data_IF_379031211556
#
_entry.id   IF_379031211556
#
_cell.length_a   1.000
_cell.length_b   1.000
_cell.length_c   1.000
_cell.angle_alpha   90.00
_cell.angle_beta   90.00
_cell.angle_gamma   90.00
#
_symmetry.space_group_name_H-M   'P 1'
#
loop_
_entity.id
_entity.type
_entity.pdbx_description
1 polymer ?
#
# COMPACT_ATOMS: atom_id res chain seq x y z
N UNK A 1 -2.71 19.36 17.01
CA UNK A 1 -1.20 18.47 17.12
C UNK A 1 -1.24 18.04 15.65
N UNK A 2 -0.56 18.65 14.50
CA UNK A 2 -0.67 17.66 13.41
C UNK A 2 0.97 17.03 13.25
N UNK A 3 0.22 15.75 13.11
CA UNK A 3 1.43 15.14 12.87
C UNK A 3 1.92 14.65 11.91
N UNK A 4 2.77 14.87 11.11
CA UNK A 4 3.44 14.85 10.28
C UNK A 4 2.25 15.42 8.96
N UNK A 5 1.62 16.73 8.64
CA UNK A 5 0.63 16.85 7.91
C UNK A 5 -0.70 15.96 7.69
N UNK A 6 -0.93 15.06 8.49
CA UNK A 6 -1.94 14.66 8.58
C UNK A 6 -2.60 15.29 10.12
N UNK A 7 -4.47 15.29 9.80
CA UNK A 7 -5.04 15.18 10.94
C UNK A 7 -5.49 14.10 11.64
N UNK A 8 -5.58 14.31 13.08
CA UNK A 8 -6.44 13.37 13.80
C UNK A 8 -7.12 12.15 12.88
N UNK A 9 -8.42 13.37 12.33
CA UNK A 9 -9.17 12.47 11.73
C UNK A 9 -8.78 11.51 10.55
N UNK A 10 -7.58 11.81 9.85
CA UNK A 10 -7.20 11.47 8.70
C UNK A 10 -6.04 9.73 9.10
N UNK A 11 -5.47 10.05 10.35
CA UNK A 11 -5.29 9.01 10.85
C UNK A 11 -6.18 7.79 11.49
N UNK A 12 -7.17 8.53 12.56
CA UNK A 12 -8.19 7.61 13.02
C UNK A 12 -8.81 6.42 11.99
N UNK A 13 -9.33 7.57 10.64
CA UNK A 13 -10.15 6.55 9.23
C UNK A 13 -9.12 5.67 9.09
N UNK A 14 -7.80 5.66 9.24
CA UNK A 14 -7.28 4.69 8.44
C UNK A 14 -6.51 3.76 8.91
N UNK A 15 -6.36 3.90 10.21
CA UNK A 15 -6.47 2.83 11.38
C UNK A 15 -7.76 2.18 12.11
N UNK A 16 -8.88 1.66 10.86
CA UNK A 16 -10.21 0.66 11.32
C UNK A 16 -11.08 1.61 12.29
N UNK A 17 -11.62 3.12 12.36
CA UNK A 17 -12.35 3.85 12.98
C UNK A 17 -13.28 5.28 11.60
N UNK A 18 -13.57 4.14 10.33
CA UNK A 18 -14.09 5.11 9.55
C UNK A 18 -14.85 5.95 9.94
N UNK A 19 -15.70 6.31 11.03
CA UNK A 19 -16.79 7.11 11.94
C UNK A 19 -15.98 7.75 12.61
N UNK A 20 -14.68 7.59 13.28
CA UNK A 20 -14.13 8.45 14.51
C UNK A 20 -13.72 9.94 13.67
N UNK A 21 -14.43 11.26 14.85
CA UNK A 21 -14.08 12.57 14.36
C UNK A 21 -12.78 12.81 14.45
N UNK A 22 -12.30 12.07 15.78
CA UNK A 22 -11.27 12.33 16.60
C UNK A 22 -10.52 10.60 16.90
N UNK A 23 -9.16 10.17 17.08
CA UNK A 23 -8.65 9.38 17.72
C UNK A 23 -9.18 9.81 19.40
N UNK A 24 -9.13 8.92 19.61
CA UNK A 24 -10.09 8.59 20.99
C UNK A 24 -8.81 8.01 22.08
N UNK A 25 -7.35 7.28 21.31
CA UNK A 25 -6.15 7.41 22.38
C UNK A 25 -6.33 6.20 23.29
N UNK A 26 -6.95 4.95 23.31
CA UNK A 26 -6.53 4.10 24.14
C UNK A 26 -5.76 2.90 23.66
N UNK A 27 -4.06 2.63 23.54
CA UNK A 27 -2.90 3.48 24.27
C UNK A 27 -2.31 3.60 23.17
N UNK A 28 -1.49 4.81 22.44
CA UNK A 28 -0.56 4.71 21.45
C UNK A 28 -1.56 4.25 20.29
N UNK A 29 -2.38 3.62 20.29
CA UNK A 29 -3.02 3.46 18.55
C UNK A 29 -2.40 2.78 17.63
N UNK A 30 -1.50 1.70 18.03
CA UNK A 30 -0.44 0.91 17.50
C UNK A 30 -1.58 -0.40 17.14
N UNK A 31 -1.69 -0.25 15.61
CA UNK A 31 -2.51 -1.42 15.01
C UNK A 31 -1.43 -2.99 14.62
N UNK A 32 -0.04 -2.85 15.52
CA UNK A 32 0.65 -3.79 15.64
C UNK A 32 0.93 -4.51 16.41
N UNK A 33 0.80 -5.95 16.34
CA UNK A 33 1.17 -6.93 17.51
C UNK A 33 2.52 -7.09 17.97
N UNK A 34 3.25 -6.31 17.29
CA UNK A 34 4.26 -6.14 18.07
C UNK A 34 4.54 -5.15 19.48
N UNK A 35 3.62 -4.31 19.23
CA UNK A 35 3.27 -3.19 20.05
C UNK A 35 2.77 -3.45 21.46
N UNK A 36 2.33 -5.55 21.86
CA UNK A 36 2.29 -5.34 22.97
C UNK A 36 3.26 -5.93 23.95
N UNK A 37 2.71 -5.72 25.05
CA UNK A 37 3.46 -5.11 26.42
C UNK A 37 4.49 -3.79 26.54
N UNK A 38 4.41 -3.04 25.27
CA UNK A 38 5.35 -1.58 25.61
C UNK A 38 4.51 0.03 25.75
N UNK A 39 3.79 -0.29 26.53
CA UNK A 39 2.90 0.94 27.05
C UNK A 39 4.20 2.23 27.35
N UNK A 40 4.24 3.31 26.64
CA UNK A 40 5.13 4.46 27.14
C UNK A 40 4.05 4.83 27.84
N UNK A 41 4.82 6.00 28.72
CA UNK A 41 4.04 6.88 29.69
C UNK A 41 3.26 7.95 29.07
N UNK A 42 2.68 8.75 29.84
CA UNK A 42 1.96 9.23 29.16
C UNK A 42 2.70 11.06 28.91
N UNK A 43 3.23 11.07 28.98
CA UNK A 43 4.33 11.81 29.10
C UNK A 43 5.67 11.34 28.36
N UNK A 44 5.84 10.93 28.09
CA UNK A 44 6.78 9.73 27.01
C UNK A 44 6.25 10.14 25.20
N UNK A 45 7.42 9.89 24.66
CA UNK A 45 6.95 9.97 23.14
C UNK A 45 6.58 8.46 22.51
N UNK A 46 5.49 8.57 21.58
CA UNK A 46 5.51 7.05 21.29
C UNK A 46 6.14 6.77 20.01
N UNK A 47 6.95 5.56 21.03
CA UNK A 47 8.03 5.01 19.91
C UNK A 47 7.52 4.70 18.32
N UNK A 48 6.22 4.27 17.97
CA UNK A 48 5.61 4.10 17.22
C UNK A 48 5.50 4.98 15.93
N UNK A 49 5.15 5.96 16.38
CA UNK A 49 5.03 6.97 15.68
C UNK A 49 5.36 7.18 14.78
N UNK A 50 7.05 7.39 14.59
CA UNK A 50 7.83 7.49 13.73
C UNK A 50 7.73 6.69 13.05
N UNK A 51 7.57 5.45 13.41
CA UNK A 51 7.61 3.66 12.21
C UNK A 51 5.73 3.99 11.84
N UNK A 52 5.39 4.48 12.12
CA UNK A 52 3.69 4.07 11.39
C UNK A 52 3.55 5.57 10.47
N UNK A 53 4.45 6.78 10.34
CA UNK A 53 5.32 7.86 9.62
C UNK A 53 5.65 7.46 8.52
N UNK A 54 6.51 6.63 8.73
CA UNK A 54 7.34 6.24 7.69
C UNK A 54 7.12 5.05 7.23
N UNK A 55 5.67 4.47 7.35
CA UNK A 55 5.12 3.32 6.73
C UNK A 55 3.87 3.92 5.91
N UNK A 56 3.14 5.13 6.50
CA UNK A 56 2.42 6.03 5.45
C UNK A 56 3.10 6.46 4.58
N UNK A 57 4.55 7.14 5.09
CA UNK A 57 5.06 7.81 3.77
C UNK A 57 5.86 6.82 2.69
N UNK A 58 6.00 5.93 2.73
CA UNK A 58 6.20 4.21 1.84
C UNK A 58 5.04 3.98 1.26
N UNK A 59 3.83 4.03 1.81
CA UNK A 59 2.78 3.63 0.92
C UNK A 59 2.47 5.01 -0.12
N UNK A 60 2.57 6.00 0.23
CA UNK A 60 2.17 7.57 -0.04
C UNK A 60 3.29 6.94 -1.70
N UNK A 61 4.51 6.96 -1.45
CA UNK A 61 5.54 6.49 -2.51
C UNK A 61 5.25 5.48 -3.33
N UNK A 62 5.03 4.76 -2.79
CA UNK A 62 4.53 3.33 -3.59
C UNK A 62 3.13 3.26 -4.47
N UNK A 63 2.44 4.29 -3.77
CA UNK A 63 0.74 4.53 -4.67
C UNK A 63 1.69 5.76 -6.23
N UNK A 64 2.23 6.70 -5.60
CA UNK A 64 2.33 7.89 -6.48
C UNK A 64 3.86 6.89 -7.88
N UNK A 65 4.43 5.84 -7.23
CA UNK A 65 5.35 4.97 -8.60
C UNK A 65 4.46 4.15 -8.90
N UNK A 66 2.99 3.49 -8.86
CA UNK A 66 2.44 2.90 -8.98
C UNK A 66 1.74 3.19 -9.91
N UNK A 67 1.10 4.68 -10.34
CA UNK A 67 0.49 5.17 -11.39
C UNK A 67 1.19 4.99 -12.83
N UNK A 68 2.24 5.66 -12.80
CA UNK A 68 3.11 5.28 -14.20
C UNK A 68 2.86 4.29 -14.74
N UNK A 69 3.24 3.11 -14.00
CA UNK A 69 3.13 1.31 -14.11
C UNK A 69 1.62 1.30 -14.93
N UNK A 70 0.80 2.07 -13.94
CA UNK A 70 -0.10 1.57 -14.48
C UNK A 70 -1.03 2.18 -15.69
N UNK A 71 -0.30 3.97 -15.90
CA UNK A 71 -0.43 4.33 -17.17
C UNK A 71 0.24 3.58 -18.28
N UNK A 72 1.44 3.30 -18.18
CA UNK A 72 2.03 2.31 -19.45
C UNK A 72 1.43 1.29 -19.90
N UNK A 73 0.92 0.60 -18.85
CA UNK A 73 -0.35 -0.74 -19.57
C UNK A 73 -1.34 -0.33 -19.95
N UNK A 74 -2.41 0.83 -19.92
CA UNK A 74 -3.17 1.23 -20.16
C UNK A 74 -2.65 1.83 -21.56
N UNK A 75 -2.00 2.55 -21.73
CA UNK A 75 -1.21 3.15 -23.37
C UNK A 75 -0.89 1.71 -24.16
N UNK A 76 -0.16 0.80 -23.23
CA UNK A 76 0.40 -0.76 -24.10
C UNK A 76 -0.97 -1.71 -24.82
N UNK A 77 -2.12 -1.36 -23.90
CA UNK A 77 -3.74 -1.89 -23.94
C UNK A 77 -3.97 -1.18 -25.48
N UNK A 78 -4.16 0.08 -25.31
CA UNK A 78 -4.54 1.01 -26.35
C UNK A 78 -4.14 0.89 -27.35
N UNK A 79 -2.43 1.07 -27.77
CA UNK A 79 -1.70 0.79 -28.92
C UNK A 79 -1.28 -0.84 -29.24
N UNK A 80 -1.52 -1.58 -28.41
CA UNK A 80 -1.34 -2.85 -28.88
C UNK A 80 0.16 -3.34 -29.12
N UNK A 81 1.08 -2.70 -28.97
CA UNK A 81 2.57 -2.56 -30.09
C UNK A 81 3.32 -3.36 -28.95
N UNK A 82 3.87 -4.03 -29.77
CA UNK A 82 5.25 -4.95 -28.66
C UNK A 82 6.10 -3.78 -27.88
N UNK A 83 6.10 -2.87 -28.15
CA UNK A 83 7.26 -1.87 -27.46
C UNK A 83 6.55 -1.70 -26.29
N UNK A 84 5.32 -1.25 -26.46
CA UNK A 84 5.10 -0.14 -25.18
C UNK A 84 4.31 -1.36 -24.27
N UNK A 85 3.71 -2.60 -24.47
CA UNK A 85 3.69 -4.08 -24.15
C UNK A 85 5.71 -4.27 -22.81
N UNK A 86 7.04 -4.37 -23.58
CA UNK A 86 7.64 -4.68 -23.53
C UNK A 86 8.22 -3.12 -22.27
N UNK A 87 7.48 -2.12 -22.46
CA UNK A 87 7.82 -0.76 -21.62
C UNK A 87 7.09 -1.07 -20.45
N UNK A 88 5.74 -1.80 -20.46
CA UNK A 88 5.00 -1.99 -19.19
C UNK A 88 5.28 -3.03 -18.32
N UNK A 89 6.12 -3.72 -18.94
CA UNK A 89 6.38 -5.37 -18.43
C UNK A 89 7.52 -4.46 -17.34
N UNK A 90 8.35 -3.95 -18.25
CA UNK A 90 9.68 -3.39 -17.56
C UNK A 90 9.47 -2.26 -15.84
N UNK A 91 8.15 -2.08 -16.76
CA UNK A 91 8.64 -0.53 -15.35
C UNK A 91 7.39 -1.48 -14.43
N UNK A 92 6.27 -2.56 -14.68
CA UNK A 92 5.97 -3.31 -13.38
C UNK A 92 6.78 -4.64 -12.49
N UNK A 93 7.68 -5.00 -13.67
CA UNK A 93 9.00 -5.73 -13.03
C UNK A 93 9.88 -4.52 -11.78
N UNK A 94 10.25 -3.24 -12.10
CA UNK A 94 10.95 -2.88 -11.08
C UNK A 94 10.71 -2.36 -9.94
N UNK A 95 9.15 -1.93 -10.45
CA UNK A 95 7.76 -0.87 -9.44
C UNK A 95 7.88 -2.65 -8.29
N UNK A 96 7.63 -3.74 -8.69
CA UNK A 96 7.36 -5.08 -7.65
C UNK A 96 8.76 -5.77 -7.15
N UNK A 97 9.81 -5.23 -8.01
CA UNK A 97 10.97 -5.69 -7.24
C UNK A 97 11.39 -4.73 -5.79
N UNK A 98 10.70 -3.44 -6.41
CA UNK A 98 11.26 -2.34 -5.00
C UNK A 98 10.69 -2.82 -3.40
N UNK A 99 9.28 -2.95 -4.11
CA UNK A 99 7.77 -2.64 -3.46
C UNK A 99 7.36 -3.68 -2.90
N UNK A 100 7.53 -4.67 -3.10
CA UNK A 100 7.24 -6.50 -3.08
C UNK A 100 8.17 -7.09 -2.82
N UNK A 101 8.96 -7.74 -1.77
CA UNK A 101 10.23 -8.01 -1.06
C UNK A 101 9.86 -9.92 -1.78
N UNK A 102 10.37 -10.42 -2.08
CA UNK A 102 9.70 -12.25 -2.03
C UNK A 102 8.63 -12.38 -3.21
N UNK A 103 8.62 -11.57 -4.09
CA UNK A 103 7.66 -11.86 -5.19
C UNK A 103 7.59 -12.85 -5.39
N UNK A 104 7.14 -13.96 -6.59
CA UNK A 104 7.44 -15.37 -6.77
C UNK A 104 6.66 -14.81 -8.52
N UNK A 105 5.80 -14.59 -8.55
CA UNK A 105 5.09 -13.95 -9.80
C UNK A 105 4.49 -12.80 -9.85
N UNK A 106 4.38 -11.80 -10.75
CA UNK A 106 3.16 -10.64 -10.96
C UNK A 106 3.09 -10.57 -12.56
N UNK A 107 2.26 -9.71 -11.87
CA UNK A 107 1.22 -9.53 -13.04
C UNK A 107 0.26 -7.99 -13.57
N UNK A 108 0.02 -7.37 -14.39
CA UNK A 108 -1.14 -6.43 -14.53
C UNK A 108 -2.06 -6.86 -15.56
N UNK A 109 -3.00 -6.29 -14.72
CA UNK A 109 -4.29 -7.66 -14.56
C UNK A 109 -5.66 -6.41 -15.19
N UNK A 110 -6.58 -6.78 -16.07
CA UNK A 110 -7.59 -5.60 -16.77
C UNK A 110 -9.09 -6.77 -15.48
N UNK A 111 -8.82 -7.67 -14.63
CA UNK A 111 -9.95 -7.80 -13.61
C UNK A 111 -9.37 -8.72 -12.45
N UNK A 112 -9.22 -8.07 -11.38
CA UNK A 112 -9.27 -6.85 -10.95
C UNK A 112 -8.24 -5.74 -11.66
N UNK A 113 -8.98 -4.88 -11.54
CA UNK A 113 -8.03 -3.59 -12.62
C UNK A 113 -6.48 -3.02 -11.62
N UNK A 114 -5.84 -3.61 -11.51
CA UNK A 114 -4.57 -2.94 -11.04
C UNK A 114 -3.37 -4.01 -11.04
N UNK A 115 -2.42 -4.18 -10.51
CA UNK A 115 -0.80 -4.85 -10.01
C UNK A 115 -1.25 -6.19 -9.66
N UNK A 116 -0.96 -7.75 -9.76
CA UNK A 116 -1.46 -8.48 -8.91
C UNK A 116 -0.12 -9.07 -8.92
N UNK A 117 0.03 -9.66 -7.90
CA UNK A 117 1.10 -10.74 -7.54
C UNK A 117 1.57 -12.03 -6.91
N UNK A 118 2.11 -12.63 -6.06
CA UNK A 118 2.11 -13.92 -5.29
C UNK A 118 3.65 -13.79 -4.81
N UNK A 119 3.58 -13.95 -3.94
CA UNK A 119 4.88 -14.34 -3.12
C UNK A 119 5.03 -15.43 -2.57
N UNK A 120 6.58 -15.50 -1.81
CA UNK A 120 6.97 -16.73 -1.60
C UNK A 120 6.29 -17.62 -0.61
N UNK A 121 5.29 -17.54 0.23
CA UNK A 121 4.56 -18.07 1.84
C UNK A 121 3.34 -19.01 1.26
N UNK A 122 2.76 -18.31 0.02
CA UNK A 122 1.65 -18.99 -0.33
C UNK A 122 1.17 -18.74 -2.25
N UNK A 123 0.55 -20.11 -2.35
CA UNK A 123 -0.06 -19.76 -3.55
C UNK A 123 -1.14 -18.43 -4.50
N UNK A 124 -1.53 -18.09 -3.50
CA UNK A 124 -2.77 -17.14 -3.43
C UNK A 124 -2.45 -15.69 -4.09
N UNK A 125 -2.98 -15.30 -4.72
CA UNK A 125 -2.66 -14.00 -5.66
C UNK A 125 -3.46 -12.95 -5.19
N UNK A 126 -2.60 -11.81 -4.93
CA UNK A 126 -3.08 -10.60 -4.18
C UNK A 126 -2.93 -9.39 -5.06
N UNK A 127 -4.07 -8.26 -5.01
CA UNK A 127 -3.99 -7.47 -5.64
C UNK A 127 -3.04 -6.12 -4.49
N UNK A 128 -2.20 -5.47 -5.13
CA UNK A 128 -0.89 -4.84 -4.26
C UNK A 128 -0.89 -3.26 -4.95
N UNK A 129 -1.61 -3.11 -6.27
CA UNK A 129 -2.27 -1.64 -6.42
C UNK A 129 -3.79 -1.56 -6.92
N UNK A 130 -4.90 -1.49 -6.56
CA UNK A 130 -6.14 -1.05 -7.27
C UNK A 130 -6.20 0.08 -8.25
N UNK A 131 -6.09 -0.23 -9.24
CA UNK A 131 -6.78 1.34 -10.28
C UNK A 131 -8.25 1.92 -10.08
N UNK A 132 -9.16 1.00 -10.09
CA UNK A 132 -10.41 1.55 -9.89
C UNK A 132 -10.41 2.37 -8.38
N UNK A 133 -9.76 2.34 -7.40
CA UNK A 133 -9.65 3.03 -6.05
C UNK A 133 -8.67 3.91 -6.29
N UNK A 134 -7.40 3.87 -6.68
CA UNK A 134 -6.36 4.27 -6.93
C UNK A 134 -5.58 4.34 -5.10
N UNK A 135 -5.38 2.96 -5.21
CA UNK A 135 -5.25 2.72 -3.50
C UNK A 135 -4.44 1.75 -3.84
N UNK A 136 -3.23 1.54 -2.74
CA UNK A 136 -2.46 0.24 -2.27
C UNK A 136 -2.98 -0.60 -1.56
N UNK A 137 -3.38 -1.84 -2.19
CA UNK A 137 -4.20 -3.01 -1.62
C UNK A 137 -3.22 -4.51 -1.09
N UNK A 138 -3.99 -4.93 -0.01
CA UNK A 138 -3.13 -6.18 0.03
C UNK A 138 -4.05 -7.34 0.41
N UNK A 139 -5.35 -7.38 -0.38
CA UNK A 139 -6.87 -8.06 -0.82
C UNK A 139 -6.03 -9.37 -1.36
N UNK A 140 -6.58 -10.62 -1.02
CA UNK A 140 -6.58 -11.34 -1.64
C UNK A 140 -7.82 -11.20 -3.07
N UNK A 141 -7.05 -11.74 -4.52
CA UNK A 141 -7.77 -11.70 -5.73
C UNK A 141 -8.73 -13.23 -5.72
N UNK A 142 -9.78 -13.41 -4.95
CA UNK A 142 -10.94 -14.12 -5.31
C UNK A 142 -10.76 -14.77 -6.69
N UNK A 143 -10.70 -15.57 -7.06
CA UNK A 143 -10.81 -16.53 -8.30
C UNK A 143 -12.82 -16.57 -8.94
#
# INVERSE_FOLDING_TARGET
>A
MQLAGLTSRQWAQRHGYASAAEWRGDECGCPDDRCIGYHHDAEEECGCLPALIDELRRDERKLADARPVWAAHVRATESGTPEDRAAAETLVAAWVEEYAAGTTWHALSDSPRGIVYRNQWNDSTWLLYDADRDSIETAEVTR
#
